data_IF_905923711408
#
_entry.id   IF_905923711408
#
_cell.length_a   1.000
_cell.length_b   1.000
_cell.length_c   1.000
_cell.angle_alpha   90.00
_cell.angle_beta   90.00
_cell.angle_gamma   90.00
#
_symmetry.space_group_name_H-M   'P 1'
#
loop_
_entity.id
_entity.type
_entity.pdbx_description
1 polymer ?
#
# COMPACT_ATOMS: atom_id res chain seq x y z
N UNK A 1 -15.63 4.28 1.84
CA UNK A 1 -15.07 4.06 2.91
C UNK A 1 -13.33 4.57 2.27
N UNK A 2 -12.30 5.15 2.75
CA UNK A 2 -11.45 6.01 2.44
C UNK A 2 -10.46 5.72 3.63
N UNK A 3 -8.97 4.82 2.92
CA UNK A 3 -7.65 5.05 4.00
C UNK A 3 -7.06 5.69 3.35
N UNK A 4 -6.57 6.78 4.12
CA UNK A 4 -5.40 7.57 4.03
C UNK A 4 -4.34 7.49 4.63
N UNK A 5 -3.12 7.13 4.17
CA UNK A 5 -1.83 6.77 4.84
C UNK A 5 -0.69 8.16 4.86
N UNK A 6 -0.65 9.07 5.33
CA UNK A 6 0.47 10.26 5.52
C UNK A 6 1.92 9.64 5.92
N UNK A 7 2.91 10.39 5.18
CA UNK A 7 4.42 10.51 5.32
C UNK A 7 4.80 8.79 5.06
N UNK A 8 4.47 8.23 4.05
CA UNK A 8 4.66 6.77 3.63
C UNK A 8 6.17 6.67 3.66
N UNK A 9 6.63 5.63 4.16
CA UNK A 9 8.08 4.64 4.33
C UNK A 9 7.55 3.68 3.54
N UNK A 10 9.07 2.99 3.86
CA UNK A 10 9.27 1.86 2.94
C UNK A 10 8.86 0.47 3.49
N UNK A 11 8.35 0.63 4.88
CA UNK A 11 7.28 -0.45 5.79
C UNK A 11 5.60 -0.19 5.51
N UNK A 12 5.60 0.78 4.83
CA UNK A 12 4.16 0.81 4.18
C UNK A 12 3.65 0.51 3.05
N UNK A 13 4.80 -0.16 2.07
CA UNK A 13 4.36 -0.67 0.64
C UNK A 13 3.91 -2.06 1.37
N UNK A 14 3.26 -3.05 0.11
CA UNK A 14 2.38 -4.04 0.17
C UNK A 14 1.08 -4.36 -0.39
N UNK A 15 0.93 -5.38 0.50
CA UNK A 15 -0.55 -5.27 0.03
C UNK A 15 -1.32 -5.29 0.85
N UNK A 16 -2.58 -4.27 0.66
CA UNK A 16 -3.90 -3.80 1.60
C UNK A 16 -5.52 -4.46 1.19
N UNK A 17 -5.72 -4.63 2.41
CA UNK A 17 -6.82 -5.54 2.03
C UNK A 17 -8.23 -4.57 2.79
N UNK A 18 -9.22 -4.40 1.54
CA UNK A 18 -10.15 -3.91 2.05
C UNK A 18 -11.34 -5.00 2.59
N UNK A 19 -12.27 -4.95 3.43
CA UNK A 19 -13.16 -6.13 4.06
C UNK A 19 -13.88 -5.22 4.32
N UNK A 20 -15.06 -5.38 3.76
CA UNK A 20 -16.86 -5.12 4.47
C UNK A 20 -17.21 -6.45 4.77
N UNK A 21 -17.58 -5.98 6.14
CA UNK A 21 -18.77 -7.21 7.21
C UNK A 21 -19.97 -6.79 6.73
N UNK A 22 -21.10 -8.00 6.88
CA UNK A 22 -22.61 -7.49 8.07
C UNK A 22 -23.21 -8.81 8.67
N UNK A 23 -24.27 -8.99 8.89
CA UNK A 23 -24.31 -10.48 9.16
C UNK A 23 -24.92 -11.22 8.40
N UNK A 24 -24.99 -10.71 7.09
CA UNK A 24 -25.15 -11.85 6.01
C UNK A 24 -24.06 -12.28 5.08
N UNK A 25 -23.10 -11.53 5.59
CA UNK A 25 -21.86 -12.24 4.76
C UNK A 25 -20.80 -11.01 4.74
N UNK A 26 -19.49 -11.33 3.72
CA UNK A 26 -18.36 -10.75 3.89
C UNK A 26 -18.02 -10.67 2.26
N UNK A 27 -17.43 -9.45 2.23
CA UNK A 27 -16.79 -9.03 0.91
C UNK A 27 -15.21 -8.42 0.90
N UNK A 28 -14.09 -8.67 0.15
CA UNK A 28 -12.81 -8.26 -0.21
C UNK A 28 -12.36 -7.65 -1.40
N UNK A 29 -11.79 -6.91 -1.63
CA UNK A 29 -10.56 -6.30 -2.40
C UNK A 29 -9.76 -6.36 -1.99
N UNK A 30 -8.31 -6.09 -2.50
CA UNK A 30 -6.87 -6.20 -2.69
C UNK A 30 -6.36 -5.17 -3.57
N UNK A 31 -5.51 -4.35 -3.01
CA UNK A 31 -4.81 -3.70 -3.54
C UNK A 31 -2.93 -3.70 -3.62
N UNK A 32 -2.00 -3.65 -4.73
CA UNK A 32 -0.50 -3.61 -4.28
C UNK A 32 -0.49 -2.22 -4.21
N UNK A 33 0.63 -1.77 -3.15
CA UNK A 33 0.77 -0.54 -3.08
C UNK A 33 2.46 -0.88 -3.13
N UNK A 34 3.07 -0.45 -3.85
CA UNK A 34 4.64 -0.61 -4.83
C UNK A 34 5.35 0.62 -4.37
N UNK A 35 6.74 0.69 -3.83
CA UNK A 35 7.52 1.81 -3.50
C UNK A 35 7.97 2.21 -5.19
N UNK A 36 8.71 3.38 -5.52
CA UNK A 36 9.31 3.76 -6.20
C UNK A 36 10.88 3.87 -5.81
N UNK A 37 11.71 3.18 -6.06
CA UNK A 37 13.43 3.22 -5.06
C UNK A 37 13.98 4.03 -5.79
N UNK A 38 13.89 5.18 -5.80
CA UNK A 38 14.33 6.61 -6.14
C UNK A 38 16.05 6.83 -5.68
N UNK A 39 16.26 5.82 -4.66
CA UNK A 39 17.55 6.05 -3.61
C UNK A 39 18.65 5.23 -4.85
N UNK A 40 18.48 4.18 -5.75
CA UNK A 40 19.31 3.14 -6.18
C UNK A 40 19.70 4.08 -7.18
N UNK A 41 18.83 5.12 -8.46
CA UNK A 41 19.44 5.66 -9.46
C UNK A 41 20.19 6.73 -8.90
N UNK A 42 19.71 7.26 -7.93
CA UNK A 42 21.00 8.62 -7.45
C UNK A 42 22.26 7.93 -6.58
N UNK A 43 22.49 6.86 -7.05
CA UNK A 43 24.17 6.11 -6.05
C UNK A 43 24.39 5.46 -7.38
N UNK A 44 24.11 5.65 -8.80
CA UNK A 44 24.78 5.66 -9.55
C UNK A 44 25.48 6.51 -10.94
N UNK A 45 25.60 7.44 -9.36
CA UNK A 45 26.25 9.08 -9.86
C UNK A 45 27.16 10.08 -9.39
N UNK A 46 28.19 8.96 -8.47
CA UNK A 46 29.07 8.71 -7.97
C UNK A 46 29.84 7.72 -7.81
#
# INVERSE_FOLDING_TARGET
>A
MKLTIRSIGPQDYGNYKCVSKNSLGDTDGTIQVFGKLIKLILLNEF
#
